data_IF_486349198198
#
_entry.id   IF_486349198198
#
_cell.length_a   1.000
_cell.length_b   1.000
_cell.length_c   1.000
_cell.angle_alpha   90.00
_cell.angle_beta   90.00
_cell.angle_gamma   90.00
#
_symmetry.space_group_name_H-M   'P 1'
#
loop_
_entity.id
_entity.type
_entity.pdbx_description
1 polymer ?
#
# COMPACT_ATOMS: atom_id res chain seq x y z
N UNK A 1 2.76 18.41 -0.05
CA UNK A 1 2.56 16.51 0.21
C UNK A 1 3.03 16.61 1.71
N UNK A 2 1.54 16.76 2.66
CA UNK A 2 1.69 17.01 3.92
C UNK A 2 0.88 15.67 4.67
N UNK A 3 0.31 14.48 3.70
CA UNK A 3 -0.81 13.83 4.27
C UNK A 3 0.21 12.43 5.28
N UNK A 4 1.23 12.21 5.26
CA UNK A 4 2.39 11.34 5.97
C UNK A 4 3.26 11.68 6.84
N UNK A 5 3.55 12.94 6.39
CA UNK A 5 4.27 13.87 7.37
C UNK A 5 4.26 13.61 8.87
N UNK A 6 3.06 13.59 9.37
CA UNK A 6 2.67 13.78 10.95
C UNK A 6 2.16 12.43 11.16
N UNK A 7 2.59 11.00 10.29
CA UNK A 7 2.29 9.91 10.73
C UNK A 7 3.00 9.31 10.27
N UNK A 8 3.58 8.25 11.47
CA UNK A 8 4.81 7.30 11.20
C UNK A 8 3.56 5.68 10.77
N UNK A 9 2.15 5.66 10.74
CA UNK A 9 1.52 4.64 10.52
C UNK A 9 0.64 5.21 9.81
N UNK A 10 -0.17 4.10 9.07
CA UNK A 10 -1.60 4.64 8.58
C UNK A 10 -2.58 3.17 7.75
N UNK A 11 -3.31 3.32 8.02
CA UNK A 11 -4.78 2.32 7.42
C UNK A 11 -4.91 2.76 6.53
N UNK A 12 -5.05 2.19 5.12
CA UNK A 12 -5.86 2.49 4.10
C UNK A 12 -7.19 1.68 3.82
N UNK A 13 -8.21 2.49 4.04
CA UNK A 13 -9.55 1.86 3.93
C UNK A 13 -10.03 2.20 2.12
N UNK A 14 -10.17 1.05 1.25
CA UNK A 14 -11.17 1.05 0.34
C UNK A 14 -12.09 1.65 0.22
N UNK A 15 -12.68 2.59 -0.82
CA UNK A 15 -14.39 2.37 -1.22
C UNK A 15 -15.47 0.92 -0.44
N UNK A 16 -14.73 0.17 -0.88
CA UNK A 16 -15.42 -1.26 -0.67
C UNK A 16 -15.50 -1.33 0.85
N UNK A 17 -15.12 -0.21 2.12
CA UNK A 17 -15.05 -0.43 3.26
C UNK A 17 -14.37 -1.40 3.79
N UNK A 18 -13.32 -2.09 3.29
CA UNK A 18 -12.03 -2.96 3.18
C UNK A 18 -10.94 -2.40 3.29
N UNK A 19 -9.90 -2.84 3.85
CA UNK A 19 -8.86 -2.40 4.31
C UNK A 19 -7.41 -3.05 3.62
N UNK A 20 -6.73 -2.34 3.01
CA UNK A 20 -5.49 -2.58 2.47
C UNK A 20 -4.60 -3.78 3.90
N UNK A 21 -4.44 -5.06 3.54
CA UNK A 21 -3.81 -5.53 4.60
C UNK A 21 -2.65 -7.25 3.81
N UNK A 22 -1.60 -7.17 4.78
CA UNK A 22 -0.72 -7.77 4.68
C UNK A 22 -1.11 -9.25 4.58
N UNK A 23 -1.10 -10.14 3.64
CA UNK A 23 -1.34 -11.46 4.12
C UNK A 23 -0.66 -12.37 4.86
N UNK A 24 -0.95 -13.47 4.99
CA UNK A 24 -0.17 -14.41 5.55
C UNK A 24 1.27 -15.33 5.49
N UNK A 25 1.12 -15.45 4.10
CA UNK A 25 2.18 -15.78 3.13
C UNK A 25 3.29 -14.77 3.10
N UNK A 26 3.26 -13.73 3.65
CA UNK A 26 4.13 -13.14 3.36
C UNK A 26 4.66 -11.92 2.14
N UNK A 27 4.09 -12.81 1.53
CA UNK A 27 3.78 -12.35 0.02
C UNK A 27 2.65 -11.42 -0.71
N UNK A 28 1.32 -11.97 -0.22
CA UNK A 28 0.29 -11.16 -1.17
C UNK A 28 -0.07 -10.38 -0.05
N UNK A 29 -1.36 -9.74 -1.33
CA UNK A 29 -1.53 -8.27 -0.15
C UNK A 29 -3.09 -8.84 -1.04
N UNK A 30 -4.29 -8.50 0.30
CA UNK A 30 -5.51 -8.50 -0.40
C UNK A 30 -5.90 -7.53 0.83
N UNK A 31 -7.56 -7.67 0.76
CA UNK A 31 -8.44 -6.42 1.67
C UNK A 31 -9.06 -7.69 2.26
N UNK A 32 -9.33 -7.00 3.47
CA UNK A 32 -10.03 -7.43 5.08
C UNK A 32 -10.64 -6.29 5.63
N UNK A 33 -12.01 -6.57 6.30
CA UNK A 33 -12.68 -6.19 7.10
C UNK A 33 -12.26 -5.55 7.87
N UNK A 34 -11.27 -6.66 9.08
CA UNK A 34 -10.40 -5.91 10.10
C UNK A 34 -9.28 -5.37 10.09
N UNK A 35 -10.03 -3.81 10.09
CA UNK A 35 -8.50 -3.04 10.28
C UNK A 35 -8.24 -2.38 11.68
N UNK A 36 -8.99 -3.27 12.64
CA UNK A 36 -8.12 -2.97 13.86
C UNK A 36 -6.90 -3.93 13.94
N UNK A 37 -6.46 -5.48 12.84
CA UNK A 37 -5.62 -6.22 12.86
C UNK A 37 -4.36 -5.23 11.83
N UNK A 38 -3.37 -6.38 12.98
CA UNK A 38 -1.37 -5.69 12.72
C UNK A 38 -1.40 -5.72 11.57
N UNK A 39 -1.99 -6.51 10.51
CA UNK A 39 -1.91 -6.46 9.18
C UNK A 39 -3.01 -5.48 8.55
N UNK A 40 -3.39 -5.08 8.86
CA UNK A 40 -4.00 -3.67 8.38
C UNK A 40 -3.04 -2.34 8.27
N UNK A 41 -1.74 -2.56 9.44
CA UNK A 41 -1.32 -0.77 9.59
C UNK A 41 0.19 -1.35 8.69
N UNK A 42 0.07 0.02 7.83
CA UNK A 42 1.68 -0.15 7.38
C UNK A 42 2.26 1.36 7.62
N UNK A 43 3.81 1.53 8.23
CA UNK A 43 4.60 1.77 8.22
C UNK A 43 5.33 2.66 7.20
N UNK A 44 4.67 3.86 7.28
CA UNK A 44 5.08 5.36 6.20
C UNK A 44 6.75 5.07 6.31
N UNK A 45 7.78 5.14 5.69
CA UNK A 45 8.64 5.56 5.19
C UNK A 45 8.70 6.42 3.87
N UNK A 46 9.34 7.30 5.02
CA UNK A 46 10.10 9.00 3.64
C UNK A 46 11.10 8.65 2.64
N UNK A 47 11.50 8.71 1.94
CA UNK A 47 12.19 8.98 1.04
C UNK A 47 13.21 9.67 0.65
N UNK A 48 14.37 9.87 1.32
CA UNK A 48 15.14 11.35 1.74
C UNK A 48 15.52 11.80 0.09
N UNK A 49 15.95 11.00 -0.42
CA UNK A 49 16.22 11.61 -2.57
C UNK A 49 14.99 11.49 -2.71
N UNK A 50 13.86 11.62 -2.40
CA UNK A 50 12.50 12.31 -3.03
C UNK A 50 11.38 11.94 -2.04
N UNK A 51 11.07 13.74 -2.05
CA UNK A 51 9.32 13.76 -0.94
C UNK A 51 8.33 13.59 -1.35
N UNK A 52 8.53 13.21 -2.73
CA UNK A 52 7.07 13.44 -3.08
C UNK A 52 6.93 11.70 -3.07
N UNK A 53 7.42 11.14 -3.01
CA UNK A 53 6.88 9.34 -2.70
C UNK A 53 7.37 9.02 -0.98
N UNK A 54 6.33 7.92 -0.91
CA UNK A 54 6.66 6.91 0.22
C UNK A 54 6.75 5.14 0.11
N UNK A 55 6.81 5.09 1.53
CA UNK A 55 7.23 3.07 1.00
C UNK A 55 6.63 3.25 1.97
N UNK A 56 5.75 2.34 1.77
CA UNK A 56 4.82 1.21 2.62
C UNK A 56 5.17 -0.23 3.08
N UNK A 57 6.06 0.03 4.50
CA UNK A 57 5.99 -1.68 5.67
C UNK A 57 4.90 -2.14 5.94
N UNK A 58 5.06 -3.33 5.78
CA UNK A 58 4.02 -4.32 6.74
C UNK A 58 4.36 -4.65 8.06
N UNK A 59 3.60 -5.17 8.57
CA UNK A 59 3.77 -5.74 9.78
C UNK A 59 4.79 -7.15 10.01
N UNK A 60 5.27 -7.36 8.54
CA UNK A 60 6.02 -8.51 8.26
C UNK A 60 7.44 -8.03 7.91
N UNK A 61 7.87 -6.60 8.21
CA UNK A 61 8.88 -6.00 7.24
C UNK A 61 9.35 -5.52 6.09
N UNK A 62 7.93 -6.52 5.51
CA UNK A 62 8.27 -6.08 4.08
C UNK A 62 7.46 -4.87 3.31
N UNK A 63 7.74 -4.77 2.12
CA UNK A 63 7.54 -3.17 1.42
C UNK A 63 6.33 -4.08 0.82
N UNK A 64 5.16 -2.73 0.53
CA UNK A 64 4.31 -2.60 -0.65
C UNK A 64 4.78 -2.14 -2.11
N UNK A 65 4.83 -3.69 -3.16
CA UNK A 65 5.38 -3.80 -4.24
C UNK A 65 4.81 -3.87 -5.10
N UNK A 66 4.54 -3.00 -6.18
CA UNK A 66 4.01 -2.85 -7.24
C UNK A 66 4.51 -3.77 -8.87
N UNK A 67 4.33 -5.00 -8.92
CA UNK A 67 5.06 -6.24 -9.43
C UNK A 67 4.72 -5.81 -10.95
N UNK A 68 5.64 -6.48 -11.72
CA UNK A 68 5.25 -6.63 -13.09
C UNK A 68 4.20 -8.11 -13.29
N UNK A 69 3.88 -9.14 -12.63
CA UNK A 69 3.25 -9.79 -12.75
C UNK A 69 1.70 -10.14 -12.79
N UNK A 70 1.42 -9.94 -13.92
CA UNK A 70 -0.59 -10.06 -14.01
C UNK A 70 -1.09 -10.99 -12.75
N UNK A 71 -2.24 -10.23 -12.68
CA UNK A 71 -2.96 -10.92 -11.47
C UNK A 71 -3.64 -12.21 -12.01
N UNK A 72 -4.40 -12.00 -12.74
CA UNK A 72 -5.52 -13.18 -13.65
C UNK A 72 -5.14 -13.36 -15.59
N UNK A 73 -5.66 -14.43 -15.68
CA UNK A 73 -4.84 -14.67 -17.15
C UNK A 73 -6.52 -13.84 -17.50
N UNK A 74 -6.53 -13.02 -18.98
CA UNK A 74 -7.84 -12.30 -19.27
C UNK A 74 -8.54 -11.37 -18.35
N UNK A 75 -7.68 -10.89 -17.22
CA UNK A 75 -8.50 -9.59 -16.21
C UNK A 75 -7.52 -8.81 -16.58
N UNK A 76 -7.94 -7.53 -16.12
CA UNK A 76 -6.39 -6.33 -16.28
C UNK A 76 -5.86 -5.79 -15.03
N UNK A 77 -4.94 -5.36 -14.51
CA UNK A 77 -3.79 -5.50 -13.82
C UNK A 77 -2.71 -5.96 -13.42
N UNK A 78 -1.89 -5.58 -12.60
CA UNK A 78 -0.79 -6.38 -11.78
C UNK A 78 -0.55 -6.78 -10.36
N UNK A 79 -0.24 -7.86 -10.16
CA UNK A 79 -0.34 -8.14 -8.46
C UNK A 79 0.44 -7.20 -7.94
N UNK A 80 -0.04 -6.44 -6.87
CA UNK A 80 0.75 -6.10 -5.36
C UNK A 80 0.97 -6.85 -4.45
N UNK A 81 2.20 -7.09 -4.47
CA UNK A 81 3.55 -7.54 -3.53
C UNK A 81 3.50 -7.22 -2.36
N UNK A 82 4.09 -8.52 -0.92
CA UNK A 82 5.15 -7.86 -0.17
C UNK A 82 6.30 -8.61 -0.39
N UNK A 83 7.75 -7.49 -0.98
CA UNK A 83 8.59 -7.93 -1.25
C UNK A 83 9.96 -7.34 0.05
N UNK A 84 10.82 -7.92 -0.18
CA UNK A 84 12.08 -7.21 1.02
C UNK A 84 13.27 -6.74 0.04
N UNK A 85 13.54 -5.75 -0.55
CA UNK A 85 14.03 -5.84 -1.95
C UNK A 85 15.93 -5.69 -1.09
N UNK A 86 16.57 -6.48 -2.22
CA UNK A 86 18.27 -6.02 -1.67
C UNK A 86 18.63 -5.10 -1.55
N UNK A 87 18.35 -4.18 -2.04
CA UNK A 87 18.64 -2.41 -2.43
C UNK A 87 17.62 -1.47 -2.18
N UNK A 88 17.29 -1.00 -1.16
CA UNK A 88 16.40 0.12 -1.19
C UNK A 88 15.96 0.87 -1.59
N UNK A 89 17.12 1.67 -2.09
CA UNK A 89 17.64 3.34 -3.08
C UNK A 89 17.28 2.91 -4.57
N UNK A 90 17.66 1.54 -5.36
CA UNK A 90 17.22 1.08 -6.45
C UNK A 90 15.83 0.89 -6.68
N UNK A 91 15.47 -0.20 -6.13
CA UNK A 91 13.86 -0.54 -6.12
C UNK A 91 12.91 0.09 -6.26
N UNK A 92 12.68 0.93 -7.55
CA UNK A 92 11.59 1.85 -7.29
C UNK A 92 10.07 1.52 -7.14
N UNK A 93 9.66 0.26 -7.40
CA UNK A 93 8.81 -0.49 -7.20
C UNK A 93 8.05 -0.86 -6.31
N UNK A 94 9.03 -0.58 -4.84
CA UNK A 94 8.17 -0.38 -3.18
C UNK A 94 8.15 1.20 -3.32
N UNK A 95 8.28 2.23 -4.12
CA UNK A 95 7.87 3.44 -4.48
C UNK A 95 6.00 3.79 -4.47
N UNK A 96 5.87 4.54 -3.61
CA UNK A 96 4.48 4.84 -3.84
C UNK A 96 4.05 6.35 -3.75
N UNK A 97 3.63 7.38 -4.94
CA UNK A 97 3.09 8.42 -4.82
C UNK A 97 1.89 9.01 -4.27
N UNK A 98 1.79 9.36 -3.22
CA UNK A 98 0.09 9.90 -2.76
C UNK A 98 -0.54 10.97 -3.71
N UNK A 99 -1.62 10.52 -4.23
CA UNK A 99 -2.60 11.68 -4.82
C UNK A 99 -3.54 12.37 -4.10
N UNK A 100 -3.34 13.56 -4.11
CA UNK A 100 -4.73 13.98 -3.34
C UNK A 100 -6.02 13.62 -4.61
N UNK A 101 -7.01 13.06 -4.27
CA UNK A 101 -8.22 13.28 -4.72
C UNK A 101 -9.60 13.73 -4.10
N UNK A 102 -9.49 15.14 -4.10
CA UNK A 102 -10.39 15.30 -2.91
C UNK A 102 -10.26 14.95 -1.42
N UNK A 103 -10.97 14.02 -0.56
CA UNK A 103 -11.49 13.30 0.20
C UNK A 103 -10.16 12.33 0.51
N UNK A 104 -10.04 11.45 -0.36
CA UNK A 104 -9.50 10.48 -0.77
C UNK A 104 -7.79 10.78 -1.37
N UNK A 105 -7.27 9.44 -1.48
CA UNK A 105 -6.08 9.50 -1.73
C UNK A 105 -5.95 8.79 -2.82
N UNK A 106 -4.84 8.75 -3.94
CA UNK A 106 -4.56 7.71 -4.71
C UNK A 106 -3.08 7.46 -4.39
N UNK A 107 -2.75 6.15 -4.66
CA UNK A 107 -1.21 5.59 -4.82
C UNK A 107 -1.17 5.40 -5.90
N UNK A 108 -0.22 6.11 -6.72
CA UNK A 108 0.40 5.96 -8.05
C UNK A 108 1.90 5.61 -7.39
N UNK A 109 2.26 4.20 -8.09
CA UNK A 109 3.40 3.19 -8.15
C UNK A 109 4.08 4.17 -9.85
N UNK A 110 5.30 3.52 -9.27
CA UNK A 110 6.59 3.50 -10.48
C UNK A 110 5.61 3.16 -11.88
N UNK A 111 5.99 3.55 -13.31
CA UNK A 111 5.26 3.69 -14.56
C UNK A 111 3.88 4.12 -14.38
N UNK A 112 3.60 4.96 -13.14
CA UNK A 112 2.36 5.32 -13.40
C UNK A 112 1.04 4.94 -13.44
N UNK A 113 0.98 3.25 -12.67
CA UNK A 113 -0.13 2.69 -12.72
C UNK A 113 -1.18 3.21 -11.38
N UNK A 114 -2.06 2.90 -10.62
CA UNK A 114 -2.32 3.17 -9.74
C UNK A 114 -3.39 2.04 -8.58
N UNK A 115 -2.91 2.08 -7.29
CA UNK A 115 -3.19 1.02 -6.41
C UNK A 115 -4.90 1.02 -6.43
N UNK A 116 -5.22 -0.69 -6.66
CA UNK A 116 -6.52 -0.54 -7.24
C UNK A 116 -7.06 -1.49 -5.99
N UNK A 117 -8.44 -1.15 -5.25
CA UNK A 117 -9.27 -2.38 -4.29
C UNK A 117 -10.50 -2.98 -5.49
N UNK A 118 -10.17 -4.20 -5.51
CA UNK A 118 -11.04 -5.75 -6.45
C UNK A 118 -12.06 -5.75 -5.80
N UNK A 119 -13.28 -5.54 -6.29
CA UNK A 119 -14.76 -6.24 -5.96
C UNK A 119 -14.89 -7.51 -6.48
N UNK A 120 -16.40 -8.20 -6.68
CA UNK A 120 -16.53 -9.14 -7.95
C UNK A 120 -16.79 -10.16 -7.30
N UNK A 121 -16.19 -11.54 -8.29
CA UNK A 121 -16.23 -13.20 -7.33
C UNK A 121 -14.82 -13.48 -7.31
N UNK A 122 -14.28 -14.24 -6.29
CA UNK A 122 -13.23 -14.90 -6.53
C UNK A 122 -12.49 -15.23 -8.27
N UNK A 123 -11.47 -15.15 -8.28
CA UNK A 123 -10.74 -14.89 -7.60
C UNK A 123 -10.12 -13.38 -7.37
N UNK A 124 -10.66 -12.44 -8.06
CA UNK A 124 -10.59 -11.73 -7.89
C UNK A 124 -11.28 -10.73 -6.91
N UNK A 125 -12.00 -10.84 -6.36
CA UNK A 125 -12.64 -10.51 -5.01
C UNK A 125 -12.02 -10.43 -3.88
N UNK A 126 -11.78 -9.23 -2.93
CA UNK A 126 -10.69 -9.15 -2.07
C UNK A 126 -9.22 -9.16 -2.24
N UNK A 127 -8.79 -9.13 -4.09
CA UNK A 127 -7.84 -8.82 -4.35
C UNK A 127 -7.17 -7.34 -4.65
N UNK A 128 -6.07 -7.29 -4.23
CA UNK A 128 -5.53 -5.99 -4.69
C UNK A 128 -4.55 -5.99 -5.55
N UNK A 129 -4.31 -5.08 -6.85
CA UNK A 129 -3.77 -4.75 -7.82
C UNK A 129 -3.39 -3.69 -7.98
N UNK A 130 -2.56 -2.63 -8.76
CA UNK A 130 -2.02 -1.70 -10.01
C UNK A 130 -2.16 -1.77 -11.05
N UNK A 131 -3.06 -0.61 -11.98
CA UNK A 131 -3.57 -0.65 -13.40
C UNK A 131 -3.52 0.68 -13.43
N UNK A 132 -3.41 0.68 -14.88
CA UNK A 132 -3.21 2.18 -15.81
C UNK A 132 -4.77 2.93 -16.16
N UNK A 133 -4.52 3.94 -15.66
CA UNK A 133 -5.87 4.40 -15.82
C UNK A 133 -6.72 4.30 -17.30
N UNK A 134 -6.08 3.99 -18.32
CA UNK A 134 -6.36 3.87 -19.38
C UNK A 134 -7.10 2.36 -19.91
N UNK A 135 -6.32 1.51 -18.93
CA UNK A 135 -6.48 0.12 -19.12
C UNK A 135 -8.04 -0.81 -18.56
N UNK A 136 -8.89 0.13 -17.93
CA UNK A 136 -10.20 0.13 -17.40
C UNK A 136 -11.21 0.52 -18.53
N UNK A 137 -10.73 0.49 -19.80
CA UNK A 137 -11.57 0.83 -20.67
C UNK A 137 -12.10 0.02 -21.64
N UNK A 138 -11.71 -0.87 -21.34
CA UNK A 138 -11.22 -1.57 -22.45
C UNK A 138 -12.38 -3.17 -22.54
N UNK A 139 -12.83 -3.84 -21.50
CA UNK A 139 -13.40 -5.29 -20.94
C UNK A 139 -14.39 -5.37 -20.28
N UNK A 140 -15.43 -3.98 -19.79
CA UNK A 140 -16.39 -4.56 -18.87
C UNK A 140 -17.61 -3.40 -19.35
N UNK A 141 -17.97 -4.17 -20.28
CA UNK A 141 -19.28 -3.35 -20.16
C UNK A 141 -20.42 -2.61 -19.32
N UNK A 142 -20.06 -1.74 -18.66
CA UNK A 142 -21.32 -1.36 -17.88
C UNK A 142 -21.06 -0.52 -16.36
N UNK A 143 -19.40 -0.35 -15.99
CA UNK A 143 -19.59 0.76 -14.77
C UNK A 143 -17.81 1.50 -15.23
N UNK A 144 -17.88 2.26 -16.04
CA UNK A 144 -16.71 3.03 -16.82
C UNK A 144 -16.28 4.20 -16.01
N UNK A 145 -16.81 4.57 -14.74
CA UNK A 145 -16.83 6.12 -14.14
C UNK A 145 -16.33 6.43 -12.75
N UNK A 146 -15.66 4.95 -12.15
CA UNK A 146 -15.04 4.25 -10.78
C UNK A 146 -13.62 4.41 -10.80
N UNK A 147 -12.85 5.31 -10.90
CA UNK A 147 -11.56 5.25 -10.08
C UNK A 147 -11.89 5.11 -8.51
N UNK A 148 -11.22 3.72 -8.40
CA UNK A 148 -11.61 2.99 -7.64
C UNK A 148 -10.71 3.31 -6.21
N UNK A 149 -10.99 4.38 -5.17
CA UNK A 149 -10.34 5.41 -4.42
C UNK A 149 -9.90 4.71 -2.92
N UNK A 150 -8.83 4.91 -2.48
CA UNK A 150 -8.78 5.01 -1.14
C UNK A 150 -9.12 5.86 -0.50
N UNK A 151 -9.52 5.81 0.90
CA UNK A 151 -9.33 6.81 2.28
C UNK A 151 -8.35 6.11 3.15
N UNK A 152 -7.18 7.11 3.56
CA UNK A 152 -6.37 6.97 4.34
C UNK A 152 -6.86 7.71 5.72
N UNK A 153 -7.00 6.46 6.81
CA UNK A 153 -7.02 7.38 8.04
C UNK A 153 -5.79 7.63 8.39
N UNK A 154 -5.05 8.27 8.75
CA UNK A 154 -4.37 8.71 10.28
C UNK A 154 -4.54 8.16 11.62
N UNK A 155 -3.59 7.46 12.01
CA UNK A 155 -3.44 7.05 13.29
C UNK A 155 -2.66 8.21 13.82
N UNK A 156 -3.62 8.44 14.80
CA UNK A 156 -3.26 9.93 16.03
C UNK A 156 -2.53 8.27 17.02
N UNK A 157 -1.24 8.36 17.38
CA UNK A 157 -0.78 7.64 18.52
C UNK A 157 -0.87 8.13 20.00
N UNK A 158 -2.42 7.38 20.29
CA UNK A 158 -2.49 7.28 21.61
C UNK A 158 -1.77 6.55 22.30
N UNK A 159 -0.47 7.09 23.54
CA UNK A 159 0.67 7.01 24.27
C UNK A 159 0.75 5.35 24.20
N UNK A 160 1.68 5.13 23.54
CA UNK A 160 1.89 3.40 23.63
C UNK A 160 3.26 3.39 24.90
N UNK A 161 2.55 2.37 25.60
CA UNK A 161 3.56 2.81 26.91
C UNK A 161 4.33 1.27 26.34
N UNK A 162 5.47 1.65 27.59
CA UNK A 162 6.29 0.53 27.80
C UNK A 162 7.53 -0.20 27.16
N UNK A 163 7.12 -0.63 25.74
CA UNK A 163 7.87 -1.76 25.70
C UNK A 163 8.55 -2.04 24.44
N UNK A 164 8.47 -0.86 23.48
CA UNK A 164 8.76 -0.39 21.90
C UNK A 164 10.07 0.37 22.13
N UNK A 165 10.46 1.05 22.85
CA UNK A 165 11.47 1.95 23.29
C UNK A 165 13.16 1.13 23.13
N UNK A 166 13.03 -0.35 23.94
CA UNK A 166 14.49 -1.25 23.34
C UNK A 166 14.22 -1.77 22.03
N UNK A 167 13.32 -1.91 21.68
CA UNK A 167 13.61 -2.22 19.85
C UNK A 167 13.77 -0.78 19.22
N UNK A 168 13.72 0.28 19.75
CA UNK A 168 14.23 1.60 18.44
C UNK A 168 15.24 1.61 18.85
N UNK A 169 15.47 1.76 19.98
CA UNK A 169 17.34 2.08 20.50
C UNK A 169 18.31 0.73 20.25
N UNK A 170 17.98 0.04 20.02
CA UNK A 170 18.67 -1.29 19.52
C UNK A 170 19.24 -1.44 17.88
N UNK A 171 18.19 -0.66 17.17
CA UNK A 171 18.20 -0.14 16.09
C UNK A 171 18.96 1.23 15.82
N UNK A 172 18.40 1.86 16.36
CA UNK A 172 19.36 3.48 15.97
C UNK A 172 21.03 2.89 16.56
N UNK A 173 21.87 1.75 17.25
CA UNK A 173 23.26 1.83 17.39
C UNK A 173 23.75 1.02 16.55
N UNK A 174 23.44 0.40 15.65
CA UNK A 174 23.81 -0.52 14.51
C UNK A 174 24.22 -0.09 13.15
N UNK A 175 23.84 0.97 12.97
CA UNK A 175 23.83 1.88 11.83
C UNK A 175 24.43 3.19 12.02
N UNK A 176 25.64 3.54 12.69
CA UNK A 176 26.67 4.42 12.87
C UNK A 176 27.95 4.04 12.84
N UNK A 177 28.72 3.33 11.97
CA UNK A 177 30.03 2.93 11.25
C UNK A 177 29.94 3.41 9.92
#
# INVERSE_FOLDING_TARGET
MEFFKKSKAVRLKSHLNKYLAADDDQISTRQSRNGAARRARWLVELVDSNPHVVRLKSCYGRYLTASSEPFLLGMTGHKVLQTLPENLTKDLTIEWQPLRDGFQVKLKAFGGTFLRANGGTPPWRNSVTHDSPHAAATHMIGLCGMWRRWRCRRMRLRRITGRWFRAFHQFQMRYQV
#
